data_IF_668466624334
#
_entry.id   IF_668466624334
#
_cell.length_a   1.000
_cell.length_b   1.000
_cell.length_c   1.000
_cell.angle_alpha   90.00
_cell.angle_beta   90.00
_cell.angle_gamma   90.00
#
_symmetry.space_group_name_H-M   'P 1'
#
loop_
_entity.id
_entity.type
_entity.pdbx_description
1 polymer ?
#
# COMPACT_ATOMS: atom_id res chain seq x y z
N UNK A 1 4.97 -21.89 -3.21
CA UNK A 1 5.07 -21.41 -4.50
C UNK A 1 6.17 -20.56 -4.81
N UNK A 2 6.75 -20.35 -6.12
CA UNK A 2 7.63 -19.04 -6.66
C UNK A 2 6.92 -17.76 -6.69
N UNK A 3 6.93 -17.06 -6.08
CA UNK A 3 6.56 -15.62 -6.96
C UNK A 3 6.89 -15.22 -8.29
N UNK A 4 6.56 -14.90 -9.31
CA UNK A 4 6.40 -14.72 -10.22
C UNK A 4 7.86 -13.33 -10.37
N UNK A 5 8.25 -12.34 -9.50
CA UNK A 5 9.15 -11.48 -8.99
C UNK A 5 10.93 -12.11 -8.61
N UNK A 6 10.62 -13.19 -8.06
CA UNK A 6 11.80 -14.26 -7.74
C UNK A 6 11.76 -14.87 -6.77
N UNK A 7 12.75 -15.34 -5.90
CA UNK A 7 12.51 -16.59 -4.78
C UNK A 7 12.43 -16.20 -3.85
N UNK A 8 12.30 -14.69 -3.26
CA UNK A 8 11.87 -13.91 -1.51
C UNK A 8 10.31 -14.07 -1.72
N UNK A 9 10.07 -13.88 -0.72
CA UNK A 9 8.49 -13.84 -0.09
C UNK A 9 7.76 -12.28 -0.48
N UNK A 10 7.20 -11.56 -1.07
CA UNK A 10 6.47 -10.51 -0.60
C UNK A 10 5.60 -10.83 0.45
N UNK A 11 6.01 -9.69 1.08
CA UNK A 11 4.75 -9.22 2.24
C UNK A 11 3.63 -8.20 2.13
N UNK A 12 2.67 -8.94 2.70
CA UNK A 12 1.75 -7.87 2.81
C UNK A 12 1.01 -7.63 4.88
N UNK A 13 1.46 -6.42 5.15
CA UNK A 13 1.56 -5.71 6.65
C UNK A 13 -0.05 -5.07 6.47
N UNK A 14 -0.55 -5.30 7.92
CA UNK A 14 -1.99 -4.79 8.17
C UNK A 14 -1.62 -4.12 9.60
N UNK A 15 -1.72 -3.35 9.90
CA UNK A 15 -1.94 -2.77 11.01
C UNK A 15 -3.45 -1.76 11.23
N UNK A 16 -4.14 -1.93 12.33
CA UNK A 16 -5.11 -1.65 12.44
C UNK A 16 -5.36 -0.55 14.08
N UNK A 17 -5.49 0.57 14.53
CA UNK A 17 -5.79 0.86 15.16
C UNK A 17 -6.49 1.64 15.76
N UNK A 18 -7.75 1.26 16.85
CA UNK A 18 -9.21 1.84 16.56
C UNK A 18 -9.04 2.38 17.72
N UNK A 19 -8.79 4.03 17.85
CA UNK A 19 -9.03 5.30 18.55
C UNK A 19 -9.93 6.25 17.92
N UNK A 20 -10.59 6.58 19.00
CA UNK A 20 -11.26 7.96 18.82
C UNK A 20 -10.48 9.26 18.41
N UNK A 21 -10.61 10.12 17.52
CA UNK A 21 -11.70 10.17 16.71
C UNK A 21 -12.09 9.72 15.45
N UNK A 22 -10.67 8.90 15.05
CA UNK A 22 -10.37 7.97 13.49
C UNK A 22 -9.86 7.22 13.72
N UNK A 23 -9.93 6.02 13.12
CA UNK A 23 -9.21 4.45 12.96
C UNK A 23 -8.03 5.29 12.72
N UNK A 24 -6.85 4.41 13.19
CA UNK A 24 -5.81 4.89 12.42
C UNK A 24 -5.52 3.43 11.60
N UNK A 25 -4.72 2.81 9.88
CA UNK A 25 -4.39 2.34 9.65
C UNK A 25 -2.67 2.38 8.79
N UNK A 26 -2.46 1.09 8.68
CA UNK A 26 -1.50 1.00 7.70
C UNK A 26 -1.29 -0.08 6.73
N UNK A 27 -1.33 -0.28 5.35
CA UNK A 27 -1.72 -1.44 4.72
C UNK A 27 -0.46 -1.52 3.66
N UNK A 28 0.59 -2.07 4.16
CA UNK A 28 1.86 -1.76 3.45
C UNK A 28 2.29 -3.39 2.55
N UNK A 29 2.76 -3.27 1.30
CA UNK A 29 2.99 -4.05 0.71
C UNK A 29 4.90 -4.06 0.37
N UNK A 30 5.13 -4.91 0.23
CA UNK A 30 6.59 -5.00 0.04
C UNK A 30 7.56 -6.63 -0.57
N UNK A 31 7.73 -6.25 -1.64
CA UNK A 31 8.60 -6.90 -2.71
C UNK A 31 10.50 -7.03 -2.74
N UNK A 32 10.54 -7.69 -2.17
CA UNK A 32 12.24 -7.61 -2.20
C UNK A 32 13.31 -8.35 -3.55
N UNK A 33 12.43 -8.62 -4.39
CA UNK A 33 12.78 -9.26 -5.37
C UNK A 33 13.12 -8.20 -6.43
N UNK A 34 12.20 -7.09 -6.55
CA UNK A 34 11.97 -5.99 -7.65
C UNK A 34 12.38 -4.33 -6.59
N UNK A 35 12.59 -4.53 -5.40
CA UNK A 35 12.63 -3.16 -4.41
C UNK A 35 11.67 -2.55 -4.83
N UNK A 36 10.10 -2.91 -4.33
CA UNK A 36 9.59 -2.41 -4.58
C UNK A 36 8.55 -2.25 -3.38
N UNK A 37 8.09 -1.08 -2.73
CA UNK A 37 7.26 -0.96 -1.71
C UNK A 37 6.03 -0.21 -2.14
N UNK A 38 5.08 -0.02 -1.46
CA UNK A 38 3.93 0.61 -1.79
C UNK A 38 2.70 0.89 -0.61
N UNK A 39 1.87 1.49 -0.26
CA UNK A 39 1.07 1.11 0.89
C UNK A 39 -0.09 1.99 0.83
N UNK A 40 -1.05 1.73 1.54
CA UNK A 40 -2.03 2.95 1.62
C UNK A 40 -2.01 3.35 3.59
N UNK A 41 -2.14 4.49 4.16
CA UNK A 41 -2.53 4.76 5.17
C UNK A 41 -2.99 5.70 5.91
N UNK A 42 -3.78 5.62 6.51
CA UNK A 42 -4.82 6.86 7.45
C UNK A 42 -3.64 6.67 8.80
N UNK A 43 -3.43 7.88 8.79
CA UNK A 43 -2.61 8.50 10.31
C UNK A 43 -2.16 9.98 10.61
N UNK A 44 -1.33 9.92 11.30
CA UNK A 44 -1.18 11.81 11.54
C UNK A 44 0.05 12.24 10.60
N UNK A 45 0.49 11.18 9.67
CA UNK A 45 1.38 12.00 8.50
C UNK A 45 1.06 12.20 7.31
N UNK A 46 1.72 13.32 6.26
CA UNK A 46 0.77 13.43 5.50
C UNK A 46 -0.10 14.34 5.45
N UNK A 47 -0.59 15.07 6.40
CA UNK A 47 -2.18 15.66 6.64
C UNK A 47 -2.64 16.21 5.68
N UNK A 48 -1.11 17.01 4.82
CA UNK A 48 -1.56 17.92 3.25
C UNK A 48 -2.60 17.09 2.33
N UNK A 49 -2.34 15.48 2.11
CA UNK A 49 -3.20 14.96 1.19
C UNK A 49 -4.52 14.79 1.63
N UNK A 50 -4.97 14.69 2.37
CA UNK A 50 -6.69 14.27 3.01
C UNK A 50 -6.38 13.62 3.86
N UNK A 51 -7.37 12.41 4.25
CA UNK A 51 -7.76 11.95 5.25
C UNK A 51 -6.86 10.51 5.48
N UNK A 52 -6.61 9.89 3.86
CA UNK A 52 -5.40 8.59 3.53
C UNK A 52 -4.51 8.92 2.44
N UNK A 53 -3.06 8.33 2.78
CA UNK A 53 -2.34 8.68 1.52
C UNK A 53 -1.69 7.02 0.30
N UNK A 54 -1.74 7.48 -0.66
CA UNK A 54 -0.93 6.11 -0.77
C UNK A 54 0.73 6.30 -0.77
N UNK A 55 1.26 5.78 -0.42
CA UNK A 55 2.90 6.30 -0.76
C UNK A 55 3.65 4.69 -1.45
N UNK A 56 4.06 4.93 -2.58
CA UNK A 56 4.78 4.38 -3.52
C UNK A 56 6.65 4.10 -3.25
N UNK A 57 7.26 3.68 -3.58
CA UNK A 57 8.77 3.27 -3.95
C UNK A 57 8.92 2.29 -4.11
N UNK A 58 9.85 2.27 -5.99
CA UNK A 58 10.40 1.67 -7.15
C UNK A 58 12.07 1.36 -6.59
N UNK A 59 12.67 0.67 -6.71
CA UNK A 59 14.36 0.52 -6.79
C UNK A 59 14.84 1.70 -7.56
N UNK A 60 14.47 2.91 -8.52
CA UNK A 60 15.27 3.74 -8.93
C UNK A 60 15.36 5.21 -8.47
N UNK A 61 14.13 4.90 -7.30
CA UNK A 61 13.57 6.03 -6.18
C UNK A 61 14.50 6.44 -5.66
N UNK A 62 15.44 7.39 -5.28
CA UNK A 62 15.79 7.60 -3.86
C UNK A 62 14.44 7.58 -2.90
N UNK A 63 13.79 8.55 -2.91
CA UNK A 63 13.02 8.61 -1.83
C UNK A 63 11.26 7.99 -2.06
N UNK A 64 10.55 8.07 -1.57
CA UNK A 64 9.14 7.28 -2.36
C UNK A 64 8.22 8.63 -2.14
N UNK A 65 7.76 8.18 -3.21
CA UNK A 65 6.37 9.30 -3.82
C UNK A 65 5.26 8.97 -2.77
N UNK A 66 4.04 10.23 -2.56
CA UNK A 66 2.92 10.38 -2.27
C UNK A 66 1.72 10.90 -2.61
N UNK A 67 0.60 9.89 -2.96
CA UNK A 67 -0.66 10.46 -3.58
C UNK A 67 -2.14 10.48 -2.72
N UNK A 68 -3.15 11.52 -2.64
CA UNK A 68 -3.94 11.06 -1.80
C UNK A 68 -5.05 9.91 -2.22
N UNK A 69 -5.55 9.83 -1.23
CA UNK A 69 -6.25 8.08 -1.51
C UNK A 69 -7.50 8.25 -0.61
N UNK A 70 -8.36 8.17 -1.62
CA UNK A 70 -9.97 8.22 -1.38
C UNK A 70 -10.53 6.54 -1.21
N UNK A 71 -11.49 6.03 -0.17
CA UNK A 71 -12.20 5.17 -0.17
C UNK A 71 -13.59 4.82 -0.13
N UNK A 72 -14.11 4.20 -0.75
CA UNK A 72 -15.63 4.08 -0.40
C UNK A 72 -16.10 2.94 0.43
N UNK A 73 -14.74 2.21 0.57
CA UNK A 73 -15.10 1.64 1.86
C UNK A 73 -15.38 2.10 3.37
N UNK A 74 -16.35 1.91 4.21
CA UNK A 74 -16.47 2.22 4.99
C UNK A 74 -16.28 1.59 6.69
N UNK A 75 -15.70 0.12 6.31
CA UNK A 75 -15.36 -0.83 7.51
C UNK A 75 -13.98 -1.54 6.78
N UNK A 76 -13.38 -1.95 8.27
CA UNK A 76 -11.61 -2.73 8.14
C UNK A 76 -11.87 -3.54 6.87
N UNK A 77 -13.19 -4.39 7.35
CA UNK A 77 -12.55 -5.67 6.18
C UNK A 77 -12.90 -5.13 4.57
N UNK A 78 -13.50 -4.17 4.22
CA UNK A 78 -13.77 -3.79 3.08
C UNK A 78 -12.52 -2.91 2.59
N UNK A 79 -12.45 -2.09 3.21
CA UNK A 79 -11.06 -1.23 3.07
C UNK A 79 -9.80 -1.87 2.54
N UNK A 80 -9.81 -3.12 3.36
CA UNK A 80 -8.32 -3.94 3.00
C UNK A 80 -8.76 -4.69 1.82
N UNK A 81 -10.00 -5.29 1.33
CA UNK A 81 -10.38 -5.51 -0.03
C UNK A 81 -10.31 -4.52 -0.85
N UNK A 82 -10.93 -3.63 -0.75
CA UNK A 82 -10.57 -2.42 -2.03
C UNK A 82 -8.79 -2.09 -2.29
N UNK A 83 -7.84 -2.38 -0.96
CA UNK A 83 -7.01 -1.86 -1.22
C UNK A 83 -6.23 -3.57 -2.12
N UNK A 84 -6.54 -4.87 -1.76
CA UNK A 84 -6.22 -5.31 -1.87
C UNK A 84 -6.30 -5.86 -3.79
N UNK A 85 -7.57 -5.52 -4.24
CA UNK A 85 -7.80 -5.32 -5.58
C UNK A 85 -7.32 -4.32 -6.03
N UNK A 86 -7.11 -3.25 -5.82
CA UNK A 86 -6.21 -2.07 -6.31
C UNK A 86 -4.84 -2.71 -6.19
N UNK A 87 -4.01 -3.22 -5.74
CA UNK A 87 -2.95 -3.60 -5.11
C UNK A 87 -2.56 -4.65 -6.05
N UNK A 88 -3.21 -5.59 -6.59
CA UNK A 88 -3.16 -6.98 -6.91
C UNK A 88 -3.93 -6.37 -8.86
N UNK A 89 -4.68 -5.99 -9.08
CA UNK A 89 -4.88 -5.37 -10.49
C UNK A 89 -4.36 -4.61 -11.11
N UNK A 90 -3.75 -3.08 -10.03
CA UNK A 90 -3.41 -2.47 -11.20
C UNK A 90 -1.60 -1.42 -10.39
N UNK A 91 -1.60 -1.52 -9.29
CA UNK A 91 -0.09 -1.14 -8.48
C UNK A 91 0.89 -2.31 -8.91
N UNK A 92 0.89 -3.71 -8.92
CA UNK A 92 1.54 -4.41 -8.79
C UNK A 92 1.77 -4.45 -10.64
N UNK A 93 0.90 -4.53 -11.42
CA UNK A 93 1.18 -4.63 -12.82
C UNK A 93 1.72 -3.38 -13.32
N UNK A 94 1.45 -2.27 -12.95
CA UNK A 94 1.84 -1.26 -13.09
C UNK A 94 3.28 -0.45 -12.89
N UNK A 95 3.56 -1.51 -11.40
CA UNK A 95 5.10 -0.68 -10.79
C UNK A 95 6.16 -2.21 -11.02
N UNK A 96 5.53 -3.08 -11.86
CA UNK A 96 7.02 -4.74 -11.83
C UNK A 96 6.56 -5.36 -13.34
N UNK A 97 5.58 -4.61 -14.15
CA UNK A 97 5.47 -5.42 -15.35
C UNK A 97 6.53 -4.68 -16.41
N UNK A 98 7.66 -5.21 -16.91
CA UNK A 98 8.47 -4.96 -17.89
C UNK A 98 9.96 -5.51 -17.33
N UNK A 99 10.06 -6.23 -15.71
CA UNK A 99 11.33 -6.62 -15.35
C UNK A 99 11.72 -8.09 -15.65
#
# INVERSE_FOLDING_TARGET
MVPSTGPESPQLEVHWKLTAPHDEFRIDYADPNVGFHCGWHQDGDHTHLGAAHFQYQTASMETPDYEEAVFEAVSPPKLLWECCDELFEKIIPNYTEGL
#
